data_IF_138349271122
#
_entry.id   IF_138349271122
#
_cell.length_a   1.000
_cell.length_b   1.000
_cell.length_c   1.000
_cell.angle_alpha   90.00
_cell.angle_beta   90.00
_cell.angle_gamma   90.00
#
_symmetry.space_group_name_H-M   'P 1'
#
loop_
_entity.id
_entity.type
_entity.pdbx_description
1 polymer ?
#
# COMPACT_ATOMS: atom_id res chain seq x y z
N UNK A 1 5.93 13.22 6.65
CA UNK A 1 6.37 11.41 6.01
C UNK A 1 5.76 10.85 6.84
N UNK A 2 4.83 9.93 5.61
CA UNK A 2 4.38 8.53 5.87
C UNK A 2 5.17 7.13 5.58
N UNK A 3 4.40 6.26 6.58
CA UNK A 3 5.41 5.56 6.22
C UNK A 3 4.32 3.59 6.56
N UNK A 4 3.99 3.28 5.83
CA UNK A 4 3.15 1.97 6.12
C UNK A 4 3.83 0.56 5.61
N UNK A 5 3.92 -0.42 6.18
CA UNK A 5 5.12 -2.25 5.62
C UNK A 5 3.71 -3.00 6.21
N UNK A 6 3.97 -4.15 5.76
CA UNK A 6 3.69 -5.61 5.71
C UNK A 6 4.53 -6.51 5.59
N UNK A 7 5.16 -6.84 6.56
CA UNK A 7 6.42 -7.74 6.87
C UNK A 7 7.60 -7.21 5.55
N UNK A 8 7.81 -7.43 4.33
CA UNK A 8 8.73 -6.88 3.50
C UNK A 8 8.71 -5.69 2.35
N UNK A 9 6.88 -5.50 2.41
CA UNK A 9 6.66 -4.66 2.02
C UNK A 9 6.20 -3.14 2.54
N UNK A 10 7.10 -2.49 1.55
CA UNK A 10 7.34 -0.79 2.57
C UNK A 10 6.56 -0.18 1.28
N UNK A 11 6.24 1.10 2.24
CA UNK A 11 5.86 2.50 1.37
C UNK A 11 6.07 3.78 2.03
N UNK A 12 6.34 4.91 1.34
CA UNK A 12 6.69 5.97 2.36
C UNK A 12 6.62 7.11 1.26
N UNK A 13 6.08 7.94 2.00
CA UNK A 13 5.76 9.09 1.28
C UNK A 13 6.18 10.23 1.53
N UNK A 14 6.88 11.08 0.83
CA UNK A 14 7.61 12.34 1.06
C UNK A 14 6.96 13.56 -0.10
N UNK A 15 7.02 14.84 0.34
CA UNK A 15 5.57 15.53 0.18
C UNK A 15 6.73 16.80 0.27
N UNK A 16 7.12 17.61 -0.79
CA UNK A 16 8.04 19.17 -0.47
C UNK A 16 7.74 19.77 0.97
N UNK A 17 8.36 20.35 0.90
CA UNK A 17 7.78 21.70 1.88
C UNK A 17 6.94 22.55 1.72
N UNK A 18 7.22 22.96 0.45
CA UNK A 18 6.13 23.90 0.21
C UNK A 18 4.64 23.63 0.28
N UNK A 19 4.15 22.00 -0.59
CA UNK A 19 2.97 21.46 -0.04
C UNK A 19 2.67 20.76 0.98
N UNK A 20 3.24 20.93 1.81
CA UNK A 20 2.82 20.18 3.51
C UNK A 20 1.59 21.03 3.86
N UNK A 21 1.26 22.56 3.73
CA UNK A 21 0.21 22.81 4.24
C UNK A 21 -0.81 22.45 3.69
N UNK A 22 -1.07 22.26 2.38
CA UNK A 22 -2.19 21.31 1.58
C UNK A 22 -2.27 19.72 1.31
N UNK A 23 -1.67 19.49 2.49
CA UNK A 23 -1.37 17.83 2.48
C UNK A 23 -2.58 17.71 3.52
N UNK A 24 -3.67 17.01 3.14
CA UNK A 24 -4.50 16.91 4.56
C UNK A 24 -5.22 15.13 4.41
N UNK A 25 -5.89 14.61 5.76
CA UNK A 25 -6.78 13.76 5.76
C UNK A 25 -5.57 11.84 5.34
N UNK A 26 -4.33 12.35 5.74
CA UNK A 26 -3.51 11.42 5.43
C UNK A 26 -3.67 9.99 6.22
N UNK A 27 -4.10 8.83 5.76
CA UNK A 27 -4.63 7.89 6.37
C UNK A 27 -3.46 6.48 5.72
N UNK A 28 -3.35 5.14 6.36
CA UNK A 28 -2.76 4.24 5.85
C UNK A 28 -3.50 2.72 6.36
N UNK A 29 -3.71 1.73 5.73
CA UNK A 29 -4.04 0.77 5.90
C UNK A 29 -2.49 -0.60 5.46
N UNK A 30 -2.97 -1.99 5.95
CA UNK A 30 -2.00 -2.67 4.54
C UNK A 30 -3.17 -4.16 5.07
N UNK A 31 -3.07 -4.75 3.48
CA UNK A 31 -3.93 -6.14 3.81
C UNK A 31 -2.90 -7.20 3.64
N UNK A 32 -2.49 -8.30 4.59
CA UNK A 32 -2.02 -9.42 3.72
C UNK A 32 -2.91 -10.35 3.40
N UNK A 33 -2.09 -11.13 2.30
CA UNK A 33 -2.77 -12.45 1.78
C UNK A 33 -1.81 -13.54 1.36
N UNK A 34 -2.29 -14.71 1.32
CA UNK A 34 -1.79 -15.80 1.32
C UNK A 34 -2.19 -17.69 1.64
N UNK A 35 -1.16 -18.63 1.79
CA UNK A 35 -1.96 -19.48 1.64
C UNK A 35 -2.60 -20.22 2.77
N UNK A 36 -2.26 -19.71 4.18
CA UNK A 36 -2.95 -20.36 4.94
C UNK A 36 -4.18 -19.26 5.62
N UNK A 37 -5.19 -19.30 4.68
CA UNK A 37 -6.67 -18.45 5.34
C UNK A 37 -6.34 -17.17 4.57
N UNK A 38 -5.62 -16.74 4.14
CA UNK A 38 -5.57 -15.39 3.73
C UNK A 38 -4.48 -14.11 4.70
N UNK A 39 -4.36 -14.85 5.98
CA UNK A 39 -3.87 -13.92 7.16
C UNK A 39 -2.24 -13.82 7.47
N UNK A 40 -1.56 -14.88 6.56
CA UNK A 40 -0.08 -15.64 6.78
C UNK A 40 0.54 -16.01 5.78
N UNK A 41 1.22 -14.22 5.29
CA UNK A 41 2.27 -14.50 4.22
C UNK A 41 3.11 -13.25 3.84
N UNK A 42 4.09 -13.22 3.43
CA UNK A 42 5.41 -12.11 2.67
C UNK A 42 4.49 -11.61 1.46
N UNK A 43 3.04 -11.67 1.29
CA UNK A 43 2.11 -11.33 0.18
C UNK A 43 1.38 -10.44 0.71
N UNK A 44 0.69 -9.08 -0.10
CA UNK A 44 -0.29 -8.68 0.04
C UNK A 44 -0.46 -6.98 -0.39
N UNK A 45 -0.38 -6.35 0.26
CA UNK A 45 -0.61 -4.71 -0.31
C UNK A 45 -0.39 -3.93 0.86
N UNK A 46 0.47 -2.57 1.11
CA UNK A 46 -0.25 -1.61 1.90
C UNK A 46 -0.96 -0.01 1.29
N UNK A 47 -0.89 0.17 1.71
CA UNK A 47 -1.34 1.81 0.83
C UNK A 47 -1.21 3.16 2.11
N UNK A 48 -1.37 4.19 1.17
CA UNK A 48 -1.39 5.21 2.02
C UNK A 48 -2.30 6.30 0.57
N UNK A 49 -3.36 6.43 1.78
CA UNK A 49 -3.85 7.82 1.35
C UNK A 49 -3.72 9.19 2.18
N UNK A 50 -3.74 9.93 0.84
CA UNK A 50 -4.51 11.44 1.23
C UNK A 50 -5.08 12.24 0.61
N UNK A 51 -5.31 13.85 1.03
CA UNK A 51 -5.76 14.85 0.22
C UNK A 51 -4.46 15.20 -0.38
N UNK A 52 -4.67 16.38 -1.14
CA UNK A 52 -3.83 17.36 -1.78
C UNK A 52 -3.99 18.54 -2.53
N UNK A 53 -5.00 19.72 -2.11
CA UNK A 53 -5.57 20.40 -2.60
C UNK A 53 -7.56 19.84 -2.14
N UNK A 54 -7.72 19.55 -3.02
CA UNK A 54 -8.90 19.15 -4.19
C UNK A 54 -8.92 17.52 -4.74
N UNK A 55 -7.60 17.15 -4.49
CA UNK A 55 -7.41 15.40 -5.28
C UNK A 55 -7.40 14.95 -3.90
N UNK A 56 -7.89 13.78 -4.32
CA UNK A 56 -7.64 12.67 -3.38
C UNK A 56 -7.10 11.67 -4.31
N UNK A 57 -5.25 11.51 -3.49
CA UNK A 57 -4.58 10.36 -3.68
C UNK A 57 -4.12 9.10 -3.06
N UNK A 58 -4.40 8.11 -3.59
CA UNK A 58 -4.49 6.72 -2.75
C UNK A 58 -3.09 5.73 -3.47
N UNK A 59 -1.86 5.77 -2.89
CA UNK A 59 -0.80 4.85 -3.30
C UNK A 59 -0.62 3.52 -3.20
N UNK A 60 -0.68 2.73 -3.29
CA UNK A 60 -0.88 0.83 -3.30
C UNK A 60 0.57 0.38 -3.74
N UNK A 61 1.38 -0.31 -2.86
CA UNK A 61 2.24 -1.14 -3.27
C UNK A 61 2.32 -2.55 -2.74
N UNK A 62 2.09 -3.49 -3.71
CA UNK A 62 1.68 -4.78 -3.51
C UNK A 62 2.28 -5.96 -3.78
N UNK A 63 2.91 -6.89 -2.92
CA UNK A 63 3.52 -8.17 -3.73
C UNK A 63 2.76 -9.14 -3.90
N UNK A 64 2.24 -9.65 -5.04
CA UNK A 64 1.18 -10.62 -5.17
C UNK A 64 2.19 -11.91 -5.37
N UNK A 65 1.22 -13.16 -5.41
CA UNK A 65 1.54 -14.83 -5.97
C UNK A 65 2.87 -14.84 -7.32
N UNK A 66 3.52 -14.98 -6.18
CA UNK A 66 5.08 -15.55 -7.44
C UNK A 66 4.59 -16.49 -8.45
N UNK A 67 5.36 -16.61 -9.55
CA UNK A 67 5.64 -18.04 -10.31
C UNK A 67 4.34 -17.71 -11.64
N UNK A 68 4.92 -18.08 -12.91
CA UNK A 68 4.41 -17.83 -14.00
C UNK A 68 2.43 -18.42 -14.03
N UNK A 69 2.37 -19.56 -13.39
CA UNK A 69 1.56 -20.23 -13.28
C UNK A 69 0.27 -19.85 -12.28
N UNK A 70 0.59 -18.61 -11.47
CA UNK A 70 0.05 -18.31 -10.13
C UNK A 70 -0.99 -17.09 -10.67
N UNK A 71 -1.68 -16.87 -11.94
CA UNK A 71 -2.35 -15.81 -12.44
C UNK A 71 -3.08 -15.27 -11.80
N UNK A 72 -3.98 -16.50 -11.47
CA UNK A 72 -5.58 -16.67 -11.05
C UNK A 72 -5.37 -16.28 -9.48
N UNK A 73 -4.12 -16.92 -8.67
CA UNK A 73 -4.33 -16.23 -7.55
C UNK A 73 -4.11 -14.75 -7.45
N UNK A 74 -3.34 -14.55 -8.13
CA UNK A 74 -2.42 -12.70 -8.16
C UNK A 74 -4.42 -11.92 -8.40
N UNK A 75 -5.04 -12.14 -8.97
CA UNK A 75 -6.25 -12.04 -9.50
C UNK A 75 -7.73 -11.62 -8.59
N UNK A 76 -7.46 -13.00 -7.56
CA UNK A 76 -8.51 -12.80 -6.43
C UNK A 76 -8.50 -11.54 -5.13
#
# INVERSE_FOLDING_TARGET
ISVVRLVGILLLVYVKDELVPHVSSVDYNYVPCGLVGGHFGNKGGVAIRFNIYHSSVCIVNTHLAAHIDEVEKRNQ
#
